data_IF_017714679314
#
_entry.id   IF_017714679314
#
_cell.length_a   1.000
_cell.length_b   1.000
_cell.length_c   1.000
_cell.angle_alpha   90.00
_cell.angle_beta   90.00
_cell.angle_gamma   90.00
#
_symmetry.space_group_name_H-M   'P 1'
#
loop_
_entity.id
_entity.type
_entity.pdbx_description
1 polymer ?
#
# COMPACT_ATOMS: atom_id res chain seq x y z
N UNK A 1 -10.64 2.13 0.71
CA UNK A 1 -9.39 2.49 0.32
C UNK A 1 -9.31 3.91 0.08
N UNK A 2 -9.27 4.76 0.06
CA UNK A 2 -8.79 5.82 -0.55
C UNK A 2 -7.41 6.49 -1.28
N UNK A 3 -6.94 7.31 -2.03
CA UNK A 3 -5.85 7.36 -2.93
C UNK A 3 -5.57 9.10 -2.94
N UNK A 4 -4.37 9.39 -2.19
CA UNK A 4 -4.31 11.49 -2.75
C UNK A 4 -4.72 11.05 -3.85
N UNK A 5 -5.09 12.17 -4.50
CA UNK A 5 -4.59 12.94 -5.90
C UNK A 5 -3.10 13.13 -6.41
N UNK A 6 -2.09 13.12 -5.57
CA UNK A 6 -0.45 12.65 -5.86
C UNK A 6 -0.21 11.52 -6.11
N UNK A 7 -1.15 10.60 -5.64
CA UNK A 7 -0.77 8.78 -5.57
C UNK A 7 0.43 8.70 -4.45
N UNK A 8 0.92 9.18 -3.77
CA UNK A 8 1.60 8.96 -2.87
C UNK A 8 1.07 8.09 -1.40
N UNK A 9 0.49 8.67 -1.62
CA UNK A 9 -0.46 8.14 0.11
C UNK A 9 -2.06 7.15 -0.55
N UNK A 10 -2.24 6.28 0.61
CA UNK A 10 -3.39 5.39 0.82
C UNK A 10 -3.37 5.52 2.00
N UNK A 11 -4.96 5.73 2.24
CA UNK A 11 -5.42 6.12 3.47
C UNK A 11 -6.53 4.68 3.51
N UNK A 12 -6.93 4.14 4.49
CA UNK A 12 -8.10 3.54 5.14
C UNK A 12 -8.36 4.30 6.19
N UNK A 13 -9.91 3.72 5.99
CA UNK A 13 -10.99 4.27 6.79
C UNK A 13 -11.94 2.91 7.41
N UNK A 14 -12.45 3.14 8.37
CA UNK A 14 -13.46 2.31 9.16
C UNK A 14 -14.92 3.01 8.42
N UNK A 15 -14.98 1.95 7.91
CA UNK A 15 -16.69 2.01 7.16
C UNK A 15 -17.95 2.77 8.04
N UNK A 16 -17.96 2.07 9.30
CA UNK A 16 -18.58 2.82 10.49
C UNK A 16 -18.60 3.78 10.76
N UNK A 17 -17.78 3.79 11.68
CA UNK A 17 -17.00 4.96 12.26
C UNK A 17 -16.68 6.14 11.09
N UNK A 18 -16.29 5.78 10.02
CA UNK A 18 -15.60 7.04 9.29
C UNK A 18 -14.29 7.58 9.39
N UNK A 19 -13.82 7.04 10.38
CA UNK A 19 -12.57 7.40 11.20
C UNK A 19 -11.31 6.94 10.14
N UNK A 20 -10.26 7.69 10.31
CA UNK A 20 -8.84 7.01 9.29
C UNK A 20 -8.28 6.47 10.37
N UNK A 21 -7.93 4.66 9.99
CA UNK A 21 -7.27 3.82 10.68
C UNK A 21 -5.42 3.78 10.24
N UNK A 22 -5.48 4.07 9.22
CA UNK A 22 -4.14 3.99 8.77
C UNK A 22 -3.75 4.85 7.61
N UNK A 23 -2.39 5.66 7.77
CA UNK A 23 -1.98 5.97 6.23
C UNK A 23 -0.61 5.95 5.92
N UNK A 24 -0.83 4.68 4.72
CA UNK A 24 0.56 4.09 4.14
C UNK A 24 0.92 5.13 2.91
N UNK A 25 2.04 4.88 2.80
CA UNK A 25 3.48 5.28 1.80
C UNK A 25 3.46 4.78 0.74
N UNK A 26 3.28 5.01 -0.35
CA UNK A 26 3.64 3.89 -1.31
C UNK A 26 5.19 4.38 -1.71
N UNK A 27 5.26 5.91 -1.63
CA UNK A 27 6.57 6.26 -2.32
C UNK A 27 6.60 7.85 -2.01
N UNK A 28 7.60 8.58 -2.41
CA UNK A 28 7.75 9.76 -2.10
C UNK A 28 7.28 10.86 -3.76
N UNK A 29 7.56 9.92 -5.20
CA UNK A 29 7.28 10.60 -6.14
C UNK A 29 5.61 9.96 -6.20
N UNK A 30 5.64 11.29 -7.41
CA UNK A 30 3.68 11.28 -7.37
C UNK A 30 3.72 10.09 -8.35
N UNK A 31 2.92 9.29 -8.44
CA UNK A 31 2.13 8.09 -9.22
C UNK A 31 0.60 8.06 -9.29
N UNK A 32 0.03 7.39 -10.94
CA UNK A 32 -1.44 6.80 -10.56
C UNK A 32 -1.64 5.63 -10.17
N UNK A 33 -1.90 5.30 -9.27
CA UNK A 33 -2.59 3.98 -8.70
C UNK A 33 -3.36 3.37 -9.92
N UNK A 34 -3.19 2.15 -9.90
CA UNK A 34 -4.18 1.37 -11.27
C UNK A 34 -4.88 0.34 -10.47
N UNK A 35 -4.65 -0.69 -9.53
CA UNK A 35 -5.65 -0.95 -8.62
C UNK A 35 -5.41 -1.07 -6.64
N UNK A 36 -5.87 -0.88 -6.18
CA UNK A 36 -6.02 -1.29 -4.66
C UNK A 36 -6.61 -2.24 -4.50
N UNK A 37 -5.96 -3.48 -3.83
CA UNK A 37 -6.60 -4.80 -3.30
C UNK A 37 -6.63 -5.14 -1.69
N UNK A 38 -7.40 -5.58 -0.87
CA UNK A 38 -7.03 -6.67 0.36
C UNK A 38 -7.02 -8.12 0.12
N UNK A 39 -5.79 -8.65 1.00
CA UNK A 39 -5.62 -9.94 1.20
C UNK A 39 -7.05 -10.58 1.21
N UNK A 40 -7.62 -11.82 1.23
CA UNK A 40 -9.09 -12.17 1.44
C UNK A 40 -9.55 -11.95 3.46
N UNK A 41 -8.27 -11.80 4.50
CA UNK A 41 -8.49 -11.95 5.67
C UNK A 41 -8.29 -10.57 6.01
N UNK A 42 -8.05 -9.42 5.31
CA UNK A 42 -7.85 -7.94 5.71
C UNK A 42 -6.51 -7.90 5.84
N UNK A 43 -5.44 -8.86 6.10
CA UNK A 43 -3.92 -8.62 7.34
C UNK A 43 -3.00 -7.74 6.24
N UNK A 44 -3.29 -7.91 4.39
CA UNK A 44 -2.56 -6.99 4.02
C UNK A 44 -3.55 -6.43 2.99
N UNK A 45 -2.30 -5.28 2.34
CA UNK A 45 -3.14 -4.23 1.10
C UNK A 45 -1.88 -4.18 -0.06
N UNK A 46 -2.65 -4.63 -1.03
CA UNK A 46 -1.65 -4.45 -2.28
C UNK A 46 -1.80 -3.54 -2.82
N UNK A 47 -0.62 -2.07 -4.24
CA UNK A 47 -1.78 -1.36 -4.64
C UNK A 47 -0.20 -1.53 -5.65
N UNK A 48 -1.18 -1.08 -7.14
CA UNK A 48 -0.01 -1.14 -8.46
C UNK A 48 -0.17 -0.13 -9.09
N UNK A 49 1.13 0.83 -9.21
CA UNK A 49 1.21 1.70 -10.28
C UNK A 49 1.68 2.09 -11.55
N UNK A 50 1.66 3.04 -12.31
CA UNK A 50 2.19 3.77 -13.37
C UNK A 50 4.26 3.74 -12.98
N UNK A 51 4.28 3.58 -12.24
CA UNK A 51 6.10 3.25 -11.59
C UNK A 51 6.65 2.16 -12.28
N UNK A 52 5.58 1.28 -12.54
CA UNK A 52 5.65 -0.11 -12.54
C UNK A 52 6.27 -0.86 -11.16
N UNK A 53 5.34 -0.61 -10.31
CA UNK A 53 5.88 -1.46 -9.57
C UNK A 53 4.51 -1.24 -8.01
N UNK A 54 4.33 -2.41 -7.51
CA UNK A 54 3.41 -3.19 -6.87
C UNK A 54 4.09 -3.15 -5.53
N UNK A 55 3.41 -2.35 -4.77
CA UNK A 55 3.83 -2.43 -3.21
C UNK A 55 2.39 -3.09 -2.32
N UNK A 56 3.57 -3.93 -1.27
CA UNK A 56 2.21 -4.94 -0.35
C UNK A 56 2.80 -4.11 1.13
N UNK A 57 1.44 -3.65 2.16
CA UNK A 57 1.24 -3.63 3.26
C UNK A 57 0.80 -4.24 4.26
N UNK A 58 1.07 -4.57 5.27
CA UNK A 58 0.55 -5.09 6.24
C UNK A 58 -0.57 -4.03 6.76
N UNK A 59 -1.91 -4.85 7.18
CA UNK A 59 -2.48 -3.93 8.17
C UNK A 59 -2.99 -4.51 9.45
N UNK A 60 -2.91 -5.40 9.47
CA UNK A 60 -3.14 -6.28 11.19
C UNK A 60 -1.57 -5.87 11.74
N UNK A 61 -0.42 -6.78 11.75
CA UNK A 61 0.40 -6.38 11.73
C UNK A 61 1.31 -5.72 11.36
N UNK A 62 0.75 -4.01 11.29
CA UNK A 62 2.10 -3.22 11.15
C UNK A 62 3.29 -2.85 11.47
N UNK A 63 3.72 -4.04 12.60
CA UNK A 63 5.19 -3.64 12.55
C UNK A 63 5.96 -4.38 11.74
N UNK A 64 5.28 -5.23 10.33
CA UNK A 64 5.92 -5.67 9.26
C UNK A 64 6.30 -4.82 8.24
N UNK A 65 5.25 -3.01 8.33
CA UNK A 65 5.71 -2.57 7.29
C UNK A 65 7.29 -1.73 7.96
N UNK A 66 7.94 -1.20 6.81
CA UNK A 66 9.10 -0.43 6.58
C UNK A 66 8.65 0.81 7.63
N UNK A 67 9.13 1.10 8.84
CA UNK A 67 8.78 2.33 9.07
C UNK A 67 10.01 3.98 9.35
N UNK A 68 10.13 5.05 8.90
CA UNK A 68 11.30 5.91 8.81
C UNK A 68 11.79 5.74 9.69
N UNK A 69 13.11 6.09 10.13
CA UNK A 69 14.18 6.10 11.04
C UNK A 69 13.68 7.33 11.98
N UNK A 70 13.12 8.11 11.65
CA UNK A 70 12.70 9.42 12.85
C UNK A 70 11.26 8.85 13.21
N UNK A 71 10.63 8.16 12.85
CA UNK A 71 9.75 7.55 13.48
C UNK A 71 10.54 6.90 15.20
N UNK A 72 11.61 5.74 15.03
CA UNK A 72 12.25 5.64 15.81
C UNK A 72 13.15 6.80 17.50
N UNK A 73 12.77 8.20 16.92
CA UNK A 73 13.65 8.98 17.47
C UNK A 73 12.65 9.29 18.63
N UNK A 74 11.47 9.11 18.42
CA UNK A 74 10.55 9.44 19.65
C UNK A 74 10.25 10.70 19.95
N UNK A 75 9.15 11.21 20.41
CA UNK A 75 8.36 12.36 20.78
C UNK A 75 9.24 13.00 21.68
N UNK A 76 10.11 13.78 20.92
CA UNK A 76 11.16 14.88 21.31
C UNK A 76 10.34 16.31 20.61
N UNK A 77 9.07 16.77 21.45
CA UNK A 77 8.90 17.96 21.18
C UNK A 77 7.16 18.46 20.84
N UNK A 78 6.53 19.38 21.04
CA UNK A 78 5.11 19.64 20.96
C UNK A 78 5.23 20.20 19.18
N UNK A 79 4.42 19.22 18.49
CA UNK A 79 4.31 19.99 16.85
C UNK A 79 5.08 19.23 15.97
N UNK A 80 5.08 18.33 15.76
CA UNK A 80 5.29 17.38 14.67
C UNK A 80 4.18 16.71 13.79
N UNK A 81 4.06 16.91 12.65
CA UNK A 81 2.65 16.97 12.13
C UNK A 81 2.61 15.35 12.32
N UNK A 82 1.48 14.87 11.58
CA UNK A 82 0.93 13.59 11.12
C UNK A 82 2.22 12.79 10.11
N UNK A 83 3.13 13.32 9.26
CA UNK A 83 3.75 13.11 8.57
C UNK A 83 4.79 11.91 8.71
N UNK A 84 4.94 11.97 10.19
CA UNK A 84 6.61 10.88 10.81
C UNK A 84 5.22 9.83 10.89
N UNK A 85 4.48 9.46 10.81
CA UNK A 85 3.64 7.93 11.37
C UNK A 85 3.61 7.47 9.85
N UNK A 86 3.71 7.41 8.64
CA UNK A 86 3.56 6.77 7.77
C UNK A 86 3.82 5.65 7.10
N UNK A 87 3.56 4.67 7.33
CA UNK A 87 3.63 3.74 7.06
C UNK A 87 4.67 3.03 5.53
N UNK A 88 5.24 2.81 5.83
CA UNK A 88 6.04 2.18 4.03
C UNK A 88 5.62 0.73 3.80
N UNK A 89 5.44 0.38 2.51
CA UNK A 89 5.35 -1.14 1.83
C UNK A 89 6.71 -1.98 2.89
N UNK A 90 5.77 -3.18 3.04
CA UNK A 90 6.61 -4.35 3.78
C UNK A 90 7.58 -5.31 2.93
N UNK A 91 7.14 -4.86 1.56
CA UNK A 91 8.08 -5.57 0.49
C UNK A 91 7.56 -4.57 -0.96
N UNK A 92 7.91 -4.96 -2.37
CA UNK A 92 7.26 -3.89 -3.44
C UNK A 92 8.32 -5.03 -4.17
N UNK A 93 7.82 -5.05 -5.33
CA UNK A 93 8.00 -6.05 -6.76
C UNK A 93 7.71 -5.24 -7.98
N UNK A 94 8.98 -5.02 -8.59
CA UNK A 94 8.59 -4.66 -10.17
C UNK A 94 7.81 -5.01 -11.21
N UNK A 95 6.86 -4.70 -11.82
CA UNK A 95 6.11 -4.76 -12.98
C UNK A 95 6.16 -3.98 -13.83
N UNK A 96 6.35 -4.71 -15.60
CA UNK A 96 6.76 -4.12 -16.66
C UNK A 96 5.40 -2.75 -16.83
N UNK A 97 6.53 -1.35 -16.61
CA UNK A 97 5.56 -0.20 -16.77
C UNK A 97 4.75 -0.24 -17.79
N UNK A 98 4.94 -0.49 -18.63
CA UNK A 98 4.43 -0.48 -19.92
C UNK A 98 2.63 -0.31 -19.99
N UNK A 99 1.85 -1.04 -19.59
CA UNK A 99 0.74 -1.14 -19.04
C UNK A 99 0.26 -1.45 -17.41
N UNK A 100 -1.30 -0.84 -17.74
CA UNK A 100 -2.01 -1.14 -16.58
C UNK A 100 -1.75 -2.51 -15.98
N UNK A 101 -1.96 -2.39 -14.85
CA UNK A 101 -1.70 -4.13 -14.06
C UNK A 101 -2.45 -3.80 -12.22
N UNK A 102 -3.11 -5.25 -12.15
CA UNK A 102 -4.08 -5.52 -11.42
C UNK A 102 -3.30 -6.22 -10.78
N UNK A 103 -3.39 -6.10 -9.69
CA UNK A 103 -2.55 -6.94 -8.26
C UNK A 103 -3.98 -7.31 -7.60
N UNK A 104 -3.83 -8.66 -6.91
CA UNK A 104 -4.72 -9.24 -6.60
C UNK A 104 -3.49 -10.40 -5.64
N UNK A 105 -4.40 -11.34 -4.18
CA UNK A 105 -4.15 -11.56 -3.40
C UNK A 105 -4.31 -13.46 -3.74
N UNK A 106 -3.88 -14.23 -3.93
CA UNK A 106 -4.07 -15.63 -4.49
C UNK A 106 -4.32 -15.91 -3.11
N UNK A 107 -5.69 -17.44 -3.54
CA UNK A 107 -5.88 -18.18 -2.03
C UNK A 107 -4.95 -19.18 -2.12
N UNK A 108 -3.90 -18.90 -1.32
CA UNK A 108 -2.80 -20.10 -0.83
C UNK A 108 -3.49 -20.79 0.17
N UNK A 109 -3.75 -22.04 0.16
CA UNK A 109 -4.35 -22.95 1.23
C UNK A 109 -3.12 -23.64 2.50
N UNK A 110 -2.25 -23.18 2.14
CA UNK A 110 -1.13 -23.29 2.88
C UNK A 110 -1.16 -22.11 4.20
N UNK A 111 -0.90 -21.98 5.40
CA UNK A 111 -1.34 -21.18 6.67
C UNK A 111 -0.08 -20.17 6.56
N UNK A 112 1.29 -20.09 5.97
CA UNK A 112 1.88 -19.52 6.30
C UNK A 112 2.19 -18.46 4.94
N UNK A 113 1.60 -18.33 3.47
CA UNK A 113 2.04 -18.02 3.04
C UNK A 113 0.67 -16.88 1.84
N UNK A 114 1.06 -15.59 1.71
CA UNK A 114 -0.19 -14.90 1.39
C UNK A 114 0.92 -14.61 0.17
N UNK A 115 0.08 -15.53 -0.96
CA UNK A 115 1.29 -14.84 -2.42
C UNK A 115 0.49 -13.84 -3.20
N UNK A 116 1.27 -12.25 -3.62
CA UNK A 116 0.10 -11.57 -4.11
C UNK A 116 0.61 -12.35 -5.49
N UNK A 117 -0.14 -12.00 -6.28
CA UNK A 117 0.16 -12.46 -8.01
C UNK A 117 -0.39 -10.98 -8.54
N UNK A 118 0.42 -10.18 -9.23
CA UNK A 118 0.25 -9.48 -10.13
C UNK A 118 -0.02 -10.11 -11.14
N UNK A 119 -1.73 -9.46 -12.14
CA UNK A 119 -1.59 -9.71 -13.26
C UNK A 119 -2.05 -8.30 -13.97
N UNK A 120 -1.38 -8.83 -15.14
CA UNK A 120 -1.08 -7.91 -15.88
C UNK A 120 -2.03 -7.91 -16.69
N UNK A 121 -2.88 -6.71 -17.29
CA UNK A 121 -3.62 -6.38 -17.84
C UNK A 121 -3.54 -5.43 -18.59
N UNK A 122 -3.19 -5.94 -20.05
CA UNK A 122 -3.31 -5.04 -21.30
C UNK A 122 -4.37 -4.43 -21.48
N UNK A 123 -4.82 -2.85 -20.72
CA UNK A 123 -5.41 -2.22 -22.09
C UNK A 123 -5.15 -1.47 -22.76
N UNK A 124 -5.46 -2.18 -23.68
CA UNK A 124 -4.76 -1.65 -25.35
C UNK A 124 -5.62 -0.39 -25.17
N UNK A 125 -5.29 0.64 -25.81
CA UNK A 125 -6.40 1.77 -26.32
C UNK A 125 -6.78 0.62 -27.61
N UNK A 126 -8.59 1.47 -27.54
CA UNK A 126 -8.79 0.97 -29.15
C UNK A 126 -8.23 2.10 -29.99
#
# INVERSE_FOLDING_TARGET
>A
ASASQKGTLIRLFDTQSKEKLVELRRGTDPATLYCINFSHDSSFLCASSDKGTVHIFALKDTRLNRRSALARVGKVGPMIGQYVDSQWSLASFTVPAESACICAFGRNTSKNVNSVIGTFVRCTPS
#
